data_IF_431428280225
#
_entry.id   IF_431428280225
#
_cell.length_a   1.000
_cell.length_b   1.000
_cell.length_c   1.000
_cell.angle_alpha   90.00
_cell.angle_beta   90.00
_cell.angle_gamma   90.00
#
_symmetry.space_group_name_H-M   'P 1'
#
loop_
_entity.id
_entity.type
_entity.pdbx_description
1 polymer ?
#
# COMPACT_ATOMS: atom_id res chain seq x y z
N UNK A 1 -11.40 12.64 24.31
CA UNK A 1 -11.28 13.27 23.18
C UNK A 1 -11.81 12.09 22.27
N UNK A 2 -12.82 11.73 21.16
CA UNK A 2 -12.82 11.30 20.48
C UNK A 2 -11.76 10.57 19.92
N UNK A 3 -11.31 9.30 19.68
CA UNK A 3 -10.01 9.20 18.53
C UNK A 3 -10.80 8.84 17.39
N UNK A 4 -10.00 9.48 16.06
CA UNK A 4 -10.41 9.05 14.35
C UNK A 4 -10.15 7.93 14.58
N UNK A 5 -11.05 7.03 13.72
CA UNK A 5 -11.54 5.68 13.47
C UNK A 5 -12.10 5.68 12.41
N UNK A 6 -11.31 5.99 10.70
CA UNK A 6 -12.53 5.34 10.07
C UNK A 6 -12.54 4.16 9.74
N UNK A 7 -13.99 3.67 8.90
CA UNK A 7 -14.39 2.25 9.18
C UNK A 7 -13.72 1.44 8.01
N UNK A 8 -13.07 2.69 6.96
CA UNK A 8 -12.21 1.77 6.04
C UNK A 8 -11.55 3.38 5.44
N UNK A 9 -9.63 2.92 5.70
CA UNK A 9 -8.97 3.71 4.85
C UNK A 9 -8.57 3.34 3.86
N UNK A 10 -8.46 4.77 2.32
CA UNK A 10 -8.31 4.39 1.48
C UNK A 10 -6.54 4.19 1.15
N UNK A 11 -6.35 3.30 0.45
CA UNK A 11 -5.11 2.88 0.22
C UNK A 11 -4.68 3.15 -1.09
N UNK A 12 -5.17 2.51 -2.34
CA UNK A 12 -5.02 2.86 -3.98
C UNK A 12 -6.50 2.94 -4.16
N UNK A 13 -7.08 4.21 -4.64
CA UNK A 13 -8.17 4.80 -5.05
C UNK A 13 -8.36 5.46 -6.14
N UNK A 14 -7.78 5.45 -7.11
CA UNK A 14 -7.11 5.60 -8.38
C UNK A 14 -8.62 5.83 -9.66
N UNK A 15 -9.18 4.62 -9.19
CA UNK A 15 -10.32 3.95 -10.06
C UNK A 15 -11.05 2.98 -9.64
N UNK A 16 -12.24 2.68 -10.36
CA UNK A 16 -12.83 1.14 -10.25
C UNK A 16 -12.05 -0.03 -10.25
N UNK A 17 -11.27 0.49 -11.09
CA UNK A 17 -10.03 -1.37 -11.28
C UNK A 17 -9.26 -1.13 -10.01
N UNK A 18 -9.18 0.26 -9.51
CA UNK A 18 -8.05 0.23 -8.26
C UNK A 18 -8.31 0.77 -7.47
N UNK A 19 -9.01 0.50 -6.20
CA UNK A 19 -10.12 0.71 -5.60
C UNK A 19 -9.66 -0.47 -4.24
N UNK A 20 -8.50 -0.07 -3.62
CA UNK A 20 -8.31 -1.07 -2.21
C UNK A 20 -8.39 -0.03 -0.46
N UNK A 21 -8.81 -0.89 0.02
CA UNK A 21 -9.27 -0.05 1.19
C UNK A 21 -8.82 -1.02 2.24
N UNK A 22 -8.35 -0.66 3.40
CA UNK A 22 -7.92 -1.11 4.71
C UNK A 22 -9.20 -0.47 5.69
N UNK A 23 -9.83 -2.33 6.07
CA UNK A 23 -11.36 -1.71 6.72
C UNK A 23 -11.08 -2.57 7.59
N UNK A 24 -10.13 -2.41 8.80
CA UNK A 24 -9.96 -2.36 9.96
C UNK A 24 -8.97 -1.21 10.96
N UNK A 25 -9.08 -1.55 12.14
CA UNK A 25 -8.07 -0.72 13.13
C UNK A 25 -6.68 -0.43 12.53
N UNK A 26 -6.25 -1.21 12.62
CA UNK A 26 -4.87 -1.33 12.47
C UNK A 26 -4.39 -1.83 11.02
N UNK A 27 -3.96 -1.29 10.13
CA UNK A 27 -3.50 -1.89 8.86
C UNK A 27 -2.73 -3.33 8.85
N UNK A 28 -2.09 -4.01 9.94
CA UNK A 28 -1.79 -4.83 10.32
C UNK A 28 -3.07 -5.91 10.45
N UNK A 29 -4.15 -5.96 11.02
CA UNK A 29 -5.44 -7.07 11.18
C UNK A 29 -5.91 -7.97 10.18
N UNK A 30 -5.64 -7.03 8.95
CA UNK A 30 -6.29 -8.80 8.19
C UNK A 30 -5.72 -7.78 6.80
N UNK A 31 -5.91 -8.09 5.51
CA UNK A 31 -5.52 -8.00 4.01
C UNK A 31 -6.36 -6.79 3.80
N UNK A 32 -6.03 -5.77 2.81
CA UNK A 32 -6.55 -4.89 2.37
C UNK A 32 -7.56 -5.77 1.62
N UNK A 33 -8.69 -4.68 0.93
CA UNK A 33 -9.82 -5.52 0.27
C UNK A 33 -10.55 -4.42 -0.56
N UNK A 34 -10.47 -4.81 -1.84
CA UNK A 34 -11.20 -4.52 -3.13
C UNK A 34 -12.65 -3.97 -2.74
N UNK A 35 -12.76 -2.49 -3.65
CA UNK A 35 -14.12 -2.43 -3.17
C UNK A 35 -15.55 -3.42 -3.45
N UNK A 36 -15.11 -4.13 -4.33
CA UNK A 36 -15.96 -5.48 -4.52
C UNK A 36 -16.15 -6.50 -3.17
N UNK A 37 -14.97 -6.54 -2.43
CA UNK A 37 -15.36 -7.55 -0.71
C UNK A 37 -14.04 -8.15 -1.06
N UNK A 38 -13.61 -8.52 -2.04
CA UNK A 38 -12.44 -9.85 -2.92
C UNK A 38 -11.20 -8.92 -1.38
N UNK A 39 -10.02 -9.79 -0.87
CA UNK A 39 -9.35 -9.66 -0.08
C UNK A 39 -8.23 -9.63 -1.28
N UNK A 40 -7.32 -8.60 -0.85
CA UNK A 40 -6.25 -8.83 -1.67
C UNK A 40 -4.96 -8.63 -1.11
N UNK A 41 -3.66 -9.83 -1.63
CA UNK A 41 -2.56 -10.06 -0.96
C UNK A 41 -1.53 -8.85 -1.05
N UNK A 42 -1.55 -7.61 -0.38
CA UNK A 42 -0.47 -6.70 -0.06
C UNK A 42 -0.16 -7.13 1.05
N UNK A 43 1.15 -7.32 1.30
CA UNK A 43 2.39 -7.57 2.36
C UNK A 43 3.53 -6.29 2.29
N UNK A 44 3.84 -5.76 3.59
CA UNK A 44 4.22 -4.73 4.33
C UNK A 44 5.17 -5.55 5.45
N UNK A 45 6.62 -5.45 4.75
CA UNK A 45 7.50 -5.70 6.46
C UNK A 45 8.21 -4.44 6.33
N UNK A 46 8.86 -4.41 7.50
CA UNK A 46 9.62 -3.55 8.07
C UNK A 46 11.12 -4.44 8.49
N UNK A 47 12.62 -4.31 8.11
CA UNK A 47 13.15 -4.20 9.08
C UNK A 47 14.30 -3.82 9.87
N UNK A 48 14.51 -3.56 11.11
CA UNK A 48 15.12 -2.94 11.93
C UNK A 48 16.16 -3.57 12.73
N UNK A 49 17.48 -3.50 12.07
CA UNK A 49 18.65 -4.23 12.85
C UNK A 49 18.85 -5.84 12.25
N UNK A 50 18.45 -6.83 12.89
CA UNK A 50 18.20 -8.04 13.02
C UNK A 50 16.91 -8.60 13.15
N UNK A 51 15.66 -7.20 13.51
CA UNK A 51 14.24 -7.81 13.86
C UNK A 51 13.21 -7.49 13.03
N UNK A 52 12.00 -8.27 12.17
CA UNK A 52 11.55 -7.91 10.97
C UNK A 52 10.04 -7.49 11.86
N UNK A 53 9.39 -6.45 11.29
CA UNK A 53 7.73 -6.42 11.91
C UNK A 53 6.98 -6.20 10.56
N UNK A 54 5.53 -6.76 10.72
CA UNK A 54 4.92 -6.53 9.62
C UNK A 54 4.19 -5.27 9.97
N UNK A 55 4.30 -4.16 8.98
CA UNK A 55 3.35 -3.10 8.84
C UNK A 55 2.07 -2.98 8.19
N UNK A 56 1.88 -3.70 6.95
CA UNK A 56 0.59 -4.26 5.98
C UNK A 56 0.11 -5.21 5.84
N UNK A 57 -1.13 -5.89 5.65
CA UNK A 57 -1.39 -7.34 5.29
C UNK A 57 -2.03 -7.89 6.62
N UNK A 58 -2.86 -9.26 6.14
CA UNK A 58 -2.78 -9.98 7.76
C UNK A 58 -1.58 -10.65 8.19
N UNK A 59 -2.21 -11.25 9.65
CA UNK A 59 -0.88 -11.89 10.26
C UNK A 59 -0.74 -13.33 9.63
N UNK A 60 0.60 -13.15 8.75
CA UNK A 60 1.80 -14.07 7.95
C UNK A 60 2.90 -14.66 8.82
N UNK A 61 2.85 -15.97 9.34
CA UNK A 61 3.87 -16.50 10.21
C UNK A 61 4.32 -15.84 11.66
N UNK A 62 4.43 -16.37 12.33
CA UNK A 62 4.99 -15.67 13.60
C UNK A 62 5.93 -14.04 13.52
N UNK A 63 5.60 -13.21 12.54
CA UNK A 63 6.17 -12.49 12.40
C UNK A 63 5.50 -11.01 13.01
N UNK A 64 5.98 -10.44 14.32
CA UNK A 64 5.45 -9.27 14.61
C UNK A 64 5.08 -7.91 14.17
N UNK A 65 3.66 -7.72 14.40
CA UNK A 65 3.35 -6.36 13.92
C UNK A 65 3.80 -5.23 14.52
N UNK A 66 4.28 -4.37 13.59
CA UNK A 66 4.81 -3.15 13.91
C UNK A 66 3.32 -2.30 14.42
N UNK A 67 3.59 -1.43 15.29
CA UNK A 67 2.59 -0.88 16.48
C UNK A 67 1.90 0.62 15.65
N UNK A 68 1.30 0.75 15.33
CA UNK A 68 0.28 1.95 14.14
C UNK A 68 0.18 2.42 15.18
N UNK A 69 0.79 3.69 15.38
CA UNK A 69 1.00 5.09 16.29
C UNK A 69 -0.75 6.03 15.64
N UNK A 70 -0.81 6.05 14.83
CA UNK A 70 -1.33 6.77 14.16
C UNK A 70 -1.99 6.58 12.65
N UNK A 71 -3.35 7.02 12.33
CA UNK A 71 -3.65 7.14 10.94
C UNK A 71 -4.55 8.69 10.51
N UNK A 72 -3.74 8.95 9.27
CA UNK A 72 -4.21 10.46 9.33
C UNK A 72 -5.12 10.44 7.61
N UNK A 73 -6.55 10.58 7.67
CA UNK A 73 -7.05 10.64 6.63
C UNK A 73 -7.15 12.29 5.76
N UNK A 74 -6.49 12.22 4.28
CA UNK A 74 -6.36 13.69 4.18
C UNK A 74 -7.41 13.65 2.60
N UNK A 75 -7.55 14.30 2.00
CA UNK A 75 -8.67 14.55 0.92
C UNK A 75 -8.30 13.62 -0.49
N UNK A 76 -6.84 13.24 -0.91
CA UNK A 76 -5.91 12.43 -1.27
C UNK A 76 -4.72 11.30 -0.96
N UNK A 77 -4.52 11.40 0.30
CA UNK A 77 -3.36 11.51 1.07
C UNK A 77 -4.00 9.73 2.34
N UNK A 78 -3.56 9.24 2.60
CA UNK A 78 -3.68 7.95 3.74
C UNK A 78 -2.37 8.18 4.36
N UNK A 79 -2.13 8.82 5.70
CA UNK A 79 -0.91 8.74 6.43
C UNK A 79 -0.69 7.80 7.64
N UNK A 80 0.18 7.06 7.49
CA UNK A 80 -0.10 6.13 8.71
C UNK A 80 1.52 6.62 9.51
N UNK A 81 2.03 6.10 10.57
CA UNK A 81 2.99 6.27 11.07
C UNK A 81 2.90 4.93 12.18
N UNK A 82 4.09 3.97 12.36
CA UNK A 82 4.52 3.43 12.78
C UNK A 82 5.70 3.45 13.79
N UNK A 83 5.45 2.46 14.62
CA UNK A 83 7.44 2.09 15.76
C UNK A 83 7.13 0.38 15.41
N UNK A 84 8.29 0.51 14.79
CA UNK A 84 9.07 -0.71 14.77
C UNK A 84 10.44 -1.11 15.56
N UNK A 85 10.68 -2.25 16.43
CA UNK A 85 11.83 -1.39 17.55
C UNK A 85 12.12 -0.07 17.70
N UNK A 86 13.32 0.44 17.76
CA UNK A 86 13.90 1.70 17.42
C UNK A 86 13.51 2.81 16.51
N UNK A 87 12.38 2.36 15.21
CA UNK A 87 12.55 2.83 13.80
C UNK A 87 10.80 3.64 14.23
N UNK A 88 10.74 4.71 13.67
CA UNK A 88 9.58 4.93 13.42
C UNK A 88 9.44 4.95 11.46
N UNK A 89 8.29 4.29 10.87
CA UNK A 89 7.95 3.85 9.54
C UNK A 89 6.81 4.96 9.38
N UNK A 90 7.14 5.96 8.48
CA UNK A 90 5.66 6.86 8.15
C UNK A 90 5.72 5.83 6.46
N UNK A 91 4.26 5.73 5.91
CA UNK A 91 3.68 5.51 5.04
C UNK A 91 2.42 6.06 4.73
N UNK A 92 2.91 6.88 3.23
CA UNK A 92 2.09 7.32 2.88
C UNK A 92 1.56 6.96 1.60
N UNK A 93 0.50 6.61 1.08
CA UNK A 93 -0.65 6.37 -0.03
C UNK A 93 -0.92 7.80 -0.33
N UNK A 94 -0.71 8.05 -1.57
CA UNK A 94 -1.02 9.36 -2.40
C UNK A 94 -1.82 8.83 -3.52
N UNK A 95 -2.71 9.52 -4.19
CA UNK A 95 -3.60 9.33 -5.25
C UNK A 95 -4.20 10.68 -5.55
N UNK A 96 -3.12 11.25 -6.76
CA UNK A 96 -3.22 12.77 -6.99
C UNK A 96 -4.62 12.93 -7.89
N UNK A 97 -5.92 13.21 -7.18
CA UNK A 97 -7.20 13.07 -7.53
C UNK A 97 -7.46 15.30 -7.93
N UNK A 98 -6.81 15.34 -7.45
CA UNK A 98 -6.60 16.76 -7.37
C UNK A 98 -5.41 17.29 -7.46
N UNK A 99 -5.35 18.07 -9.06
CA UNK A 99 -4.07 18.57 -9.55
C UNK A 99 -4.26 20.35 -9.53
N UNK A 100 -3.30 20.97 -9.43
CA UNK A 100 -3.09 22.44 -9.57
C UNK A 100 -2.41 23.09 -10.12
N UNK A 101 -1.58 22.55 -11.26
CA UNK A 101 -1.30 22.39 -12.59
C UNK A 101 -2.20 22.68 -13.59
N UNK A 102 -1.71 23.60 -14.81
CA UNK A 102 -2.47 24.30 -15.65
C UNK A 102 -3.17 23.17 -16.77
N UNK A 103 -2.26 22.29 -16.92
CA UNK A 103 -2.44 21.00 -17.96
C UNK A 103 -3.35 19.56 -17.10
N UNK A 104 -3.52 19.39 -15.48
CA UNK A 104 -4.22 18.85 -15.19
C UNK A 104 -3.50 17.38 -15.19
N UNK A 105 -2.12 17.24 -15.82
CA UNK A 105 -1.83 15.81 -16.20
C UNK A 105 -2.18 14.74 -15.08
N UNK A 106 -1.69 14.89 -13.97
CA UNK A 106 -1.48 13.86 -13.04
C UNK A 106 -3.03 13.69 -12.30
N UNK A 107 -4.13 14.35 -12.80
CA UNK A 107 -5.45 14.46 -12.27
C UNK A 107 -6.21 13.57 -13.39
N UNK A 108 -5.47 13.08 -14.41
CA UNK A 108 -6.20 12.41 -15.47
C UNK A 108 -5.39 11.01 -15.91
N UNK A 109 -4.11 10.82 -14.97
CA UNK A 109 -3.36 9.70 -14.78
C UNK A 109 -3.84 8.65 -13.34
N UNK A 110 -4.04 7.38 -13.46
CA UNK A 110 -4.84 6.75 -12.36
C UNK A 110 -3.53 6.17 -11.97
N UNK A 111 -2.95 6.77 -11.11
CA UNK A 111 -1.36 6.73 -10.41
C UNK A 111 -1.58 6.79 -9.00
N UNK A 112 -1.26 5.58 -8.43
CA UNK A 112 -1.69 5.65 -6.39
C UNK A 112 0.37 5.97 -6.07
N UNK A 113 0.95 6.20 -5.45
CA UNK A 113 2.12 6.25 -5.08
C UNK A 113 2.20 5.97 -3.66
N UNK A 114 2.99 5.38 -3.12
CA UNK A 114 3.24 4.75 -1.66
C UNK A 114 4.80 5.60 -1.31
N UNK A 115 4.96 6.55 -0.46
CA UNK A 115 5.82 6.71 -0.34
C UNK A 115 6.19 6.14 1.16
N UNK A 116 7.91 6.10 1.61
CA UNK A 116 8.13 5.47 2.99
C UNK A 116 8.93 6.34 3.59
N UNK A 117 8.83 7.10 4.88
CA UNK A 117 10.28 7.32 5.21
C UNK A 117 10.36 6.82 7.03
N UNK A 118 11.37 6.39 6.96
CA UNK A 118 12.05 5.56 8.02
C UNK A 118 13.58 6.34 8.74
N UNK A 119 13.07 6.42 10.16
CA UNK A 119 13.85 7.40 11.40
C UNK A 119 13.97 6.49 12.10
N UNK A 120 15.07 6.51 13.07
CA UNK A 120 15.58 5.80 14.16
C UNK A 120 16.24 4.74 14.33
N UNK A 121 16.84 4.27 12.98
CA UNK A 121 17.98 3.58 12.75
C UNK A 121 18.81 3.64 11.73
N UNK A 122 20.03 3.46 11.22
CA UNK A 122 20.97 3.43 10.75
C UNK A 122 21.24 1.93 9.92
N UNK A 123 20.61 1.17 10.44
CA UNK A 123 20.30 -0.08 8.87
C UNK A 123 19.14 -0.54 9.43
N UNK A 124 18.14 -0.13 8.26
CA UNK A 124 16.57 -0.72 8.24
C UNK A 124 16.46 -0.47 6.70
N UNK A 125 15.44 -1.49 6.44
CA UNK A 125 14.80 -1.73 5.10
C UNK A 125 13.04 -2.23 4.65
N UNK A 126 12.43 -1.84 4.36
CA UNK A 126 11.43 -1.62 4.05
C UNK A 126 11.33 -2.62 2.59
N UNK A 127 10.24 -3.89 2.40
CA UNK A 127 9.66 -4.68 1.94
C UNK A 127 8.40 -4.62 1.50
N UNK A 128 7.59 -3.99 0.51
CA UNK A 128 6.76 -4.13 -0.16
C UNK A 128 6.20 -4.68 -1.49
N UNK A 129 5.18 -5.44 -1.26
CA UNK A 129 4.71 -6.59 -2.72
C UNK A 129 3.08 -6.51 -2.28
N UNK A 130 2.71 -6.84 -3.58
CA UNK A 130 1.13 -7.49 -4.30
C UNK A 130 1.10 -8.12 -4.91
N UNK A 131 0.32 -9.12 -4.39
CA UNK A 131 0.32 -10.36 -5.74
C UNK A 131 -0.30 -9.68 -6.67
N UNK A 132 0.07 -10.81 -7.76
CA UNK A 132 -0.69 -10.10 -9.33
C UNK A 132 -1.85 -10.39 -9.25
N UNK A 133 -2.64 -11.58 -8.37
CA UNK A 133 -3.83 -11.32 -8.32
C UNK A 133 -4.74 -10.12 -7.96
N UNK A 134 -3.87 -9.20 -8.07
CA UNK A 134 -4.38 -7.74 -8.02
C UNK A 134 -4.93 -7.40 -9.13
N UNK A 135 -4.29 -8.09 -10.59
CA UNK A 135 -4.54 -7.79 -11.56
C UNK A 135 -5.74 -8.87 -12.15
N UNK A 136 -6.27 -9.93 -11.92
CA UNK A 136 -7.31 -10.73 -12.28
C UNK A 136 -8.60 -10.34 -11.22
N UNK A 137 -9.74 -10.41 -12.03
CA UNK A 137 -11.09 -10.23 -11.34
C UNK A 137 -11.44 -12.02 -11.00
N UNK A 138 -11.11 -12.89 -11.48
CA UNK A 138 -10.84 -14.19 -10.86
C UNK A 138 -9.73 -15.04 -10.63
N UNK A 139 -10.05 -15.84 -9.43
CA UNK A 139 -8.31 -16.70 -9.39
C UNK A 139 -8.29 -17.30 -10.11
N UNK A 140 -8.78 -18.14 -11.43
CA UNK A 140 -8.35 -19.09 -12.43
C UNK A 140 -7.53 -18.51 -14.24
N UNK A 141 -7.23 -16.97 -13.39
CA UNK A 141 -6.98 -15.88 -14.71
C UNK A 141 -5.55 -16.25 -14.47
N UNK A 142 -4.66 -17.00 -15.80
CA UNK A 142 -3.77 -16.63 -15.93
C UNK A 142 -3.17 -15.30 -16.22
N UNK A 143 -1.59 -14.65 -15.29
CA UNK A 143 -1.04 -13.75 -15.20
C UNK A 143 -0.02 -13.93 -15.41
N UNK A 144 0.62 -12.65 -16.82
CA UNK A 144 1.63 -12.52 -16.95
C UNK A 144 2.32 -11.65 -16.18
N UNK A 145 3.54 -11.17 -16.42
CA UNK A 145 3.79 -10.28 -15.91
C UNK A 145 5.74 -9.87 -16.47
N UNK A 146 5.82 -8.37 -16.48
CA UNK A 146 7.72 -8.45 -16.83
C UNK A 146 8.22 -7.26 -16.21
N UNK A 147 9.47 -6.99 -15.95
CA UNK A 147 10.02 -5.81 -15.31
C UNK A 147 10.93 -5.61 -16.72
N UNK A 148 10.65 -4.01 -16.44
CA UNK A 148 11.59 -3.15 -17.49
C UNK A 148 12.49 -1.95 -17.18
N UNK A 149 13.64 -1.42 -17.65
CA UNK A 149 14.07 -0.18 -17.03
C UNK A 149 13.51 0.76 -17.54
N UNK A 150 13.22 1.98 -16.61
CA UNK A 150 13.20 3.05 -17.73
C UNK A 150 13.93 4.43 -17.05
N UNK A 151 14.05 5.44 -17.57
CA UNK A 151 14.41 6.34 -16.80
C UNK A 151 14.76 6.72 -15.83
N UNK A 152 15.69 6.36 -14.66
CA UNK A 152 15.50 6.21 -12.84
C UNK A 152 14.70 5.53 -12.80
N UNK A 153 13.83 4.67 -13.12
CA UNK A 153 12.82 3.80 -12.28
C UNK A 153 12.87 2.39 -12.95
N UNK A 154 12.76 0.96 -11.77
CA UNK A 154 12.60 -0.12 -12.54
C UNK A 154 10.29 -0.40 -12.21
N UNK A 155 10.54 -0.61 -14.27
CA UNK A 155 8.95 -0.97 -13.44
C UNK A 155 8.48 -2.25 -13.94
N UNK A 156 8.10 -2.75 -12.74
CA UNK A 156 7.34 -3.80 -13.32
C UNK A 156 5.69 -3.84 -13.31
N UNK A 157 5.66 -4.30 -14.89
CA UNK A 157 3.97 -4.96 -15.06
C UNK A 157 3.32 -6.14 -14.96
N UNK A 158 2.00 -5.98 -14.52
CA UNK A 158 1.70 -7.19 -14.26
C UNK A 158 0.23 -7.56 -14.95
N UNK A 159 -0.49 -8.43 -15.39
CA UNK A 159 -1.99 -8.06 -15.65
C UNK A 159 -2.64 -9.48 -16.73
N UNK A 160 -3.26 -9.75 -16.68
CA UNK A 160 -4.18 -11.19 -17.40
C UNK A 160 -3.49 -11.16 -18.95
N UNK A 161 -2.84 -12.85 -19.02
CA UNK A 161 -2.73 -12.71 -20.45
C UNK A 161 -3.71 -12.68 -21.58
N UNK A 162 -4.99 -13.07 -21.16
CA UNK A 162 -6.07 -12.18 -21.75
C UNK A 162 -6.65 -10.64 -21.84
N UNK A 163 -6.09 -9.96 -21.13
CA UNK A 163 -5.98 -8.59 -21.22
C UNK A 163 -5.16 -8.03 -22.66
N UNK A 164 -5.65 -7.25 -23.51
CA UNK A 164 -5.36 -6.70 -25.13
C UNK A 164 -5.07 -5.65 -25.25
#
# INVERSE_FOLDING_TARGET
AFSFRPPCTPLDVASPYQSTWSCTDNLTDAAPVHWTGDELDWVGLVRVGDAVYRWLGAPVLEIAAARQISVEVLPTLSRYVFQAGSATLTVEFLTPAIDHDKDYVWATCPVTTVSFKLEGSPSAEVYFDMSAATATQKDDEEVTWSRDAGPGIEVIRAGTTAQK
#
